data_IF_538418124747
#
_entry.id   IF_538418124747
#
_cell.length_a   1.000
_cell.length_b   1.000
_cell.length_c   1.000
_cell.angle_alpha   90.00
_cell.angle_beta   90.00
_cell.angle_gamma   90.00
#
_symmetry.space_group_name_H-M   'P 1'
#
loop_
_entity.id
_entity.type
_entity.pdbx_description
1 polymer ?
#
# COMPACT_ATOMS: atom_id res chain seq x y z
N UNK A 1 26.01 8.31 4.09
CA UNK A 1 25.41 7.88 5.08
C UNK A 1 24.53 7.16 4.28
N UNK A 2 23.99 5.63 4.61
CA UNK A 2 22.78 4.64 4.22
C UNK A 2 22.58 3.95 5.21
N UNK A 3 21.35 3.42 5.48
CA UNK A 3 20.47 3.05 5.70
C UNK A 3 19.73 3.69 7.12
N UNK A 4 19.55 3.34 8.01
CA UNK A 4 18.69 3.98 8.83
C UNK A 4 19.44 5.48 9.75
N UNK A 5 20.82 5.43 9.22
CA UNK A 5 21.49 6.39 9.74
C UNK A 5 21.09 7.82 8.91
N UNK A 6 20.75 7.30 7.16
CA UNK A 6 20.34 8.37 6.60
C UNK A 6 18.88 8.64 6.57
N UNK A 7 18.36 7.57 6.98
CA UNK A 7 16.48 7.70 6.76
C UNK A 7 15.99 7.14 7.86
N UNK A 8 15.32 7.46 8.68
CA UNK A 8 14.37 6.51 10.14
C UNK A 8 13.23 6.95 10.09
N UNK A 9 12.72 6.08 10.31
CA UNK A 9 11.36 5.52 10.11
C UNK A 9 10.79 5.79 11.61
N UNK A 10 9.91 4.97 11.58
CA UNK A 10 9.31 4.73 13.10
C UNK A 10 9.55 2.92 13.27
N UNK A 11 9.95 2.68 14.92
CA UNK A 11 9.76 1.22 15.09
C UNK A 11 9.11 -0.14 14.69
N UNK A 12 7.94 0.77 14.79
CA UNK A 12 6.43 0.13 14.27
C UNK A 12 6.36 -0.75 12.71
N UNK A 13 6.04 -1.90 12.82
CA UNK A 13 6.73 -2.82 11.38
C UNK A 13 8.09 -3.04 10.85
N UNK A 14 8.91 -2.35 12.32
CA UNK A 14 10.43 -2.37 11.71
C UNK A 14 10.96 -2.03 10.28
N UNK A 15 10.51 -0.68 9.93
CA UNK A 15 10.95 -0.32 8.31
C UNK A 15 12.27 -0.16 8.56
N UNK A 16 13.09 -0.25 9.44
CA UNK A 16 14.40 0.29 9.32
C UNK A 16 15.36 -1.38 8.72
N UNK A 17 15.08 -2.28 9.24
CA UNK A 17 15.68 -3.53 7.86
C UNK A 17 15.37 -3.05 6.36
N UNK A 18 14.24 -2.69 6.66
CA UNK A 18 13.89 -2.47 5.11
C UNK A 18 14.92 -1.66 4.19
N UNK A 19 15.03 -0.52 5.12
CA UNK A 19 15.94 0.63 4.40
C UNK A 19 17.54 0.37 4.34
N UNK A 20 17.90 -0.66 5.79
CA UNK A 20 19.39 -0.96 5.31
C UNK A 20 19.50 -1.61 3.86
N UNK A 21 18.25 -2.95 4.27
CA UNK A 21 18.14 -3.73 3.24
C UNK A 21 18.09 -3.16 1.73
N UNK A 22 17.69 -2.17 1.59
CA UNK A 22 17.72 -1.53 0.55
C UNK A 22 19.15 -0.62 0.13
N UNK A 23 19.46 -0.08 1.10
CA UNK A 23 20.51 0.95 0.93
C UNK A 23 21.89 -0.11 0.36
N UNK A 24 22.01 -0.80 1.48
CA UNK A 24 22.80 -2.20 0.99
C UNK A 24 22.72 -2.92 0.17
N UNK A 25 21.91 -2.77 -1.00
CA UNK A 25 21.59 -3.73 -2.25
C UNK A 25 22.07 -2.76 -3.30
N UNK A 26 22.03 -1.14 -3.31
CA UNK A 26 22.13 0.21 -4.12
C UNK A 26 23.72 0.25 -3.74
N UNK A 27 24.37 0.48 -2.47
CA UNK A 27 25.59 0.42 -2.16
C UNK A 27 26.67 -0.89 -3.21
N UNK A 28 25.81 -1.85 -2.80
CA UNK A 28 26.81 -3.30 -3.38
C UNK A 28 26.56 -3.47 -4.97
N UNK A 29 25.40 -2.69 -5.54
CA UNK A 29 24.94 -2.33 -7.07
C UNK A 29 26.29 -1.11 -7.62
N UNK A 30 26.60 -0.40 -6.91
CA UNK A 30 27.48 0.82 -7.21
C UNK A 30 29.22 0.57 -7.25
N UNK A 31 29.18 -0.34 -5.81
CA UNK A 31 30.96 -0.99 -5.49
C UNK A 31 31.35 -1.82 -6.66
N UNK A 32 30.10 -2.51 -7.38
CA UNK A 32 30.40 -3.58 -8.15
C UNK A 32 31.12 -2.61 -9.61
N UNK A 33 30.17 -2.03 -10.19
CA UNK A 33 30.36 -0.89 -11.52
C UNK A 33 31.07 0.20 -11.14
N UNK A 34 31.49 0.66 -9.97
CA UNK A 34 32.69 1.16 -9.94
C UNK A 34 33.98 0.95 -9.72
N UNK A 35 34.02 -0.80 -9.65
CA UNK A 35 35.36 -1.62 -9.13
C UNK A 35 35.25 -1.87 -11.13
N UNK A 36 34.51 -2.34 -11.76
CA UNK A 36 34.53 -1.97 -13.30
C UNK A 36 34.52 -0.98 -14.26
N UNK A 37 35.14 -0.15 -13.24
CA UNK A 37 35.03 1.41 -14.73
C UNK A 37 34.00 2.15 -14.82
N UNK A 38 32.77 1.61 -14.40
CA UNK A 38 31.87 2.93 -15.06
C UNK A 38 31.42 3.62 -13.87
N UNK A 39 30.50 4.98 -14.86
CA UNK A 39 30.56 6.19 -14.82
C UNK A 39 29.35 5.76 -13.36
N UNK A 40 29.63 6.06 -12.33
CA UNK A 40 28.28 5.78 -11.33
C UNK A 40 27.53 7.10 -10.85
N UNK A 41 28.11 7.92 -11.39
CA UNK A 41 27.41 9.45 -11.30
C UNK A 41 25.84 9.45 -11.05
N UNK A 42 25.20 9.34 -11.85
CA UNK A 42 23.55 8.89 -12.44
C UNK A 42 22.97 8.30 -11.46
N UNK A 43 23.76 6.83 -11.55
CA UNK A 43 22.87 6.30 -10.31
C UNK A 43 22.49 6.49 -9.28
N UNK A 44 24.15 7.19 -9.12
CA UNK A 44 23.88 7.01 -7.38
C UNK A 44 22.90 8.29 -6.68
N UNK A 45 22.57 9.44 -8.03
CA UNK A 45 21.90 10.04 -7.73
C UNK A 45 20.08 9.62 -7.93
N UNK A 46 20.37 8.65 -8.79
CA UNK A 46 18.71 8.42 -9.18
C UNK A 46 18.11 7.23 -7.66
N UNK A 47 19.36 6.74 -7.47
CA UNK A 47 19.29 5.91 -6.25
C UNK A 47 18.81 6.55 -4.95
N UNK A 48 19.38 7.54 -4.77
CA UNK A 48 19.53 8.52 -3.70
C UNK A 48 17.53 9.19 -3.88
N UNK A 49 17.43 10.01 -5.25
CA UNK A 49 15.91 9.85 -5.52
C UNK A 49 14.85 8.92 -4.92
N UNK A 50 15.18 7.82 -5.44
CA UNK A 50 14.14 6.88 -4.87
C UNK A 50 13.84 5.91 -3.77
N UNK A 51 15.21 6.62 -3.11
CA UNK A 51 15.26 5.83 -1.71
C UNK A 51 14.39 6.79 -1.25
N UNK A 52 14.56 8.20 -1.43
CA UNK A 52 14.04 9.25 -0.85
C UNK A 52 12.83 9.27 -0.88
N UNK A 53 12.04 8.61 -2.64
CA UNK A 53 10.78 8.69 -2.60
C UNK A 53 10.27 7.52 -1.75
N UNK A 54 10.59 6.52 -1.65
CA UNK A 54 10.21 5.84 -0.96
C UNK A 54 9.84 5.48 0.78
N UNK A 55 10.65 5.96 1.29
CA UNK A 55 10.51 7.11 2.75
C UNK A 55 9.38 7.74 2.71
N UNK A 56 9.35 8.66 1.57
CA UNK A 56 8.25 9.63 1.58
C UNK A 56 6.56 8.97 2.05
N UNK A 57 6.96 7.92 1.01
CA UNK A 57 5.93 6.60 0.73
C UNK A 57 4.97 6.06 1.99
N UNK A 58 6.11 5.92 2.62
CA UNK A 58 5.86 4.98 3.87
C UNK A 58 5.26 5.77 5.12
N UNK A 59 6.20 7.21 5.36
CA UNK A 59 5.81 8.11 6.52
C UNK A 59 4.34 7.79 6.11
N UNK A 60 3.29 8.14 5.86
CA UNK A 60 1.78 8.50 5.73
C UNK A 60 1.56 7.14 7.23
N UNK A 61 2.06 6.17 6.37
CA UNK A 61 1.89 5.24 7.81
C UNK A 61 2.11 5.07 9.07
N UNK A 62 2.58 5.73 9.65
CA UNK A 62 3.10 6.46 11.10
C UNK A 62 2.38 7.95 11.44
N UNK A 63 2.57 8.45 10.46
CA UNK A 63 1.83 9.93 10.96
C UNK A 63 0.69 10.32 11.25
N UNK A 64 0.61 10.70 12.72
CA UNK A 64 -1.14 10.51 13.35
C UNK A 64 -2.05 9.46 13.23
N UNK A 65 -1.25 8.28 13.14
CA UNK A 65 -1.84 6.62 12.97
C UNK A 65 -1.71 6.46 14.42
N UNK A 66 -0.86 6.82 15.47
CA UNK A 66 -0.76 6.16 16.75
C UNK A 66 -2.12 6.18 17.65
N UNK A 67 -3.08 7.50 17.82
CA UNK A 67 -4.24 7.26 18.33
C UNK A 67 -5.38 6.31 17.50
N UNK A 68 -4.84 5.45 16.62
CA UNK A 68 -5.68 4.10 16.22
C UNK A 68 -5.48 3.21 17.23
N UNK A 69 -4.49 3.15 17.93
CA UNK A 69 -4.11 1.54 18.66
C UNK A 69 -5.37 1.85 19.67
N UNK A 70 -5.41 0.66 19.82
CA UNK A 70 -6.73 0.51 20.88
C UNK A 70 -8.11 0.21 20.13
N UNK A 71 -8.22 0.72 18.77
CA UNK A 71 -9.49 0.69 18.08
C UNK A 71 -9.86 -0.18 17.18
N UNK A 72 -10.68 -1.19 17.35
CA UNK A 72 -10.40 -2.48 17.18
C UNK A 72 -11.11 -2.79 15.80
N UNK A 73 -11.96 -2.26 15.04
CA UNK A 73 -11.76 -2.40 13.96
C UNK A 73 -11.03 -1.66 13.11
N UNK A 74 -10.79 -0.96 12.71
CA UNK A 74 -9.97 0.02 12.03
C UNK A 74 -8.19 -0.32 11.86
N UNK A 75 -8.15 -0.84 13.31
CA UNK A 75 -6.43 -1.64 12.96
C UNK A 75 -6.44 -2.96 12.41
N UNK A 76 -7.51 -3.62 12.48
CA UNK A 76 -8.00 -4.76 11.63
C UNK A 76 -8.04 -4.25 10.29
N UNK A 77 -8.30 -3.31 9.77
CA UNK A 77 -8.37 -2.97 8.70
C UNK A 77 -7.05 -2.41 7.90
N UNK A 78 -6.53 -1.33 9.08
CA UNK A 78 -5.32 -1.02 8.49
C UNK A 78 -4.40 -2.03 8.38
N UNK A 79 -3.99 -3.13 9.11
CA UNK A 79 -3.08 -3.58 8.90
C UNK A 79 -3.22 -4.99 8.29
N UNK A 80 -4.33 -4.85 7.89
CA UNK A 80 -4.30 -5.90 6.36
C UNK A 80 -4.52 -4.58 4.99
N UNK A 81 -4.33 -3.55 5.29
CA UNK A 81 -4.28 -2.57 4.05
C UNK A 81 -2.44 -2.62 4.05
N UNK A 82 -1.80 -2.39 5.38
CA UNK A 82 -0.93 -2.45 5.37
C UNK A 82 0.57 -3.04 4.39
N UNK A 83 -0.12 -4.46 5.31
CA UNK A 83 0.49 -5.19 4.72
C UNK A 83 0.55 -5.48 3.32
N UNK A 84 -0.87 -6.17 2.27
CA UNK A 84 -1.43 -5.96 1.24
C UNK A 84 -0.84 -5.03 0.31
N UNK A 85 -0.45 -3.55 0.30
CA UNK A 85 0.37 -2.88 -0.18
C UNK A 85 1.76 -3.06 0.21
N UNK A 86 2.29 -2.88 1.19
CA UNK A 86 3.78 -4.23 1.61
C UNK A 86 3.99 -5.02 0.47
N UNK A 87 3.29 -5.98 0.17
CA UNK A 87 3.65 -6.76 -0.38
C UNK A 87 3.40 -6.83 -1.82
N UNK A 88 2.47 -6.20 -1.93
CA UNK A 88 2.13 -6.05 -3.52
C UNK A 88 2.69 -5.07 -4.39
N UNK A 89 3.55 -4.30 -3.93
CA UNK A 89 4.25 -3.25 -4.43
C UNK A 89 5.74 -3.32 -3.93
N UNK A 90 6.22 -3.37 -2.54
CA UNK A 90 7.58 -2.86 -2.02
C UNK A 90 8.26 -4.46 -1.96
N UNK A 91 7.44 -5.54 -1.33
CA UNK A 91 8.34 -6.58 -1.28
C UNK A 91 8.67 -7.30 -2.88
N UNK A 92 7.41 -7.06 -3.31
CA UNK A 92 7.70 -7.47 -4.76
C UNK A 92 9.40 -7.24 -5.75
N UNK A 93 9.01 -5.79 -5.33
CA UNK A 93 10.01 -4.85 -6.06
C UNK A 93 11.33 -5.37 -6.06
N UNK A 94 11.66 -5.67 -4.56
CA UNK A 94 12.63 -5.89 -3.27
C UNK A 94 13.12 -7.77 -4.21
N UNK A 95 11.95 -8.19 -4.21
CA UNK A 95 12.50 -10.37 -4.21
C UNK A 95 12.80 -10.34 -5.56
N UNK A 96 12.45 -9.48 -6.63
CA UNK A 96 12.60 -9.64 -8.40
C UNK A 96 13.78 -8.51 -8.26
N UNK A 97 14.46 -8.24 -7.90
CA UNK A 97 16.03 -8.06 -8.27
C UNK A 97 15.61 -6.30 -8.75
N UNK A 98 14.16 -5.54 -8.58
CA UNK A 98 14.26 -4.63 -9.38
C UNK A 98 14.72 -3.21 -8.49
N UNK A 99 15.07 -3.64 -7.31
CA UNK A 99 15.86 -2.35 -7.22
C UNK A 99 17.07 -1.69 -7.87
N UNK A 100 17.51 -2.65 -8.47
CA UNK A 100 18.90 -2.84 -9.53
C UNK A 100 18.63 -2.02 -10.78
N UNK A 101 17.31 -2.41 -11.82
CA UNK A 101 16.86 -2.42 -12.37
C UNK A 101 16.73 -1.36 -13.02
N UNK A 102 17.30 -0.11 -13.77
CA UNK A 102 17.24 1.12 -13.93
C UNK A 102 15.82 1.61 -14.48
N UNK A 103 16.15 0.67 -15.95
CA UNK A 103 14.86 0.70 -16.84
C UNK A 103 13.79 0.35 -16.13
N UNK A 104 13.10 -0.87 -15.19
CA UNK A 104 12.03 -0.71 -14.62
C UNK A 104 11.75 0.26 -13.45
N UNK A 105 12.80 0.71 -13.22
CA UNK A 105 12.87 2.27 -12.00
C UNK A 105 11.85 3.56 -12.74
N UNK A 106 12.61 3.36 -13.45
CA UNK A 106 12.32 4.89 -14.50
C UNK A 106 10.22 4.57 -15.15
N UNK A 107 10.08 3.40 -15.50
CA UNK A 107 8.90 2.84 -15.90
C UNK A 107 7.74 3.36 -14.77
N UNK A 108 8.80 2.41 -13.45
CA UNK A 108 7.69 2.89 -12.23
C UNK A 108 7.61 4.62 -11.82
N UNK A 109 8.21 4.84 -12.01
CA UNK A 109 7.93 6.76 -11.35
C UNK A 109 7.89 7.40 -12.77
N UNK A 110 7.59 7.17 -13.64
CA UNK A 110 7.59 7.87 -14.89
C UNK A 110 6.74 8.97 -15.14
N UNK A 111 6.17 9.75 -14.55
CA UNK A 111 5.27 10.87 -14.79
C UNK A 111 4.39 11.00 -13.49
N UNK A 112 3.02 11.53 -13.30
CA UNK A 112 1.96 11.66 -12.12
C UNK A 112 1.12 10.83 -12.45
N UNK A 113 1.04 9.81 -13.31
CA UNK A 113 0.29 8.55 -13.32
C UNK A 113 1.25 6.99 -13.11
N UNK A 114 2.34 7.25 -13.28
CA UNK A 114 3.33 6.18 -12.23
C UNK A 114 2.66 5.32 -11.50
N UNK A 115 2.95 3.77 -11.73
CA UNK A 115 2.83 2.92 -10.86
C UNK A 115 2.93 3.50 -9.04
N UNK A 116 4.24 3.93 -8.78
CA UNK A 116 5.04 4.59 -7.55
C UNK A 116 4.06 5.57 -7.22
N UNK A 117 3.52 6.67 -7.90
CA UNK A 117 2.60 7.80 -7.61
C UNK A 117 1.39 7.29 -7.69
N UNK A 118 0.82 6.53 -7.88
CA UNK A 118 -0.68 6.17 -7.95
C UNK A 118 -0.58 5.20 -6.17
N UNK A 119 0.16 4.48 -6.23
CA UNK A 119 0.52 4.01 -4.98
C UNK A 119 0.62 4.74 -3.54
N UNK A 120 1.59 5.51 -4.09
CA UNK A 120 1.52 6.79 -2.85
C UNK A 120 0.64 7.52 -2.47
N UNK A 121 0.04 7.43 -3.24
CA UNK A 121 -1.36 8.76 -3.18
C UNK A 121 -2.56 7.53 -2.44
N UNK A 122 -2.34 6.73 -2.78
CA UNK A 122 -3.70 5.98 -2.66
C UNK A 122 -3.41 5.54 -1.28
N UNK A 123 -2.13 5.05 -0.68
CA UNK A 123 -1.90 5.06 0.61
C UNK A 123 -1.88 5.84 1.28
N UNK A 124 -1.70 6.96 0.64
CA UNK A 124 -2.16 8.18 1.95
C UNK A 124 -3.38 8.44 2.20
N UNK A 125 -4.32 8.31 0.83
CA UNK A 125 -5.49 8.56 0.94
C UNK A 125 -6.09 7.57 2.52
N UNK A 126 -5.93 6.45 2.17
CA UNK A 126 -6.31 4.74 2.96
C UNK A 126 -5.74 5.40 4.34
N UNK A 127 -4.00 5.95 4.94
CA UNK A 127 -4.00 6.09 6.39
C UNK A 127 -4.51 7.73 7.02
N UNK A 128 -5.81 8.58 6.21
CA UNK A 128 -6.70 9.30 6.44
C UNK A 128 -8.17 9.08 6.26
N UNK A 129 -8.34 7.99 5.70
CA UNK A 129 -9.49 7.66 6.04
C UNK A 129 -9.81 6.89 7.37
N UNK A 130 -8.27 5.97 7.65
CA UNK A 130 -8.11 5.64 8.71
C UNK A 130 -7.91 6.24 10.17
N UNK A 131 -7.46 7.63 10.03
CA UNK A 131 -7.19 8.58 10.99
C UNK A 131 -8.82 8.98 10.88
N UNK A 132 -9.19 9.48 9.92
CA UNK A 132 -10.97 10.26 9.99
C UNK A 132 -12.06 8.89 10.76
N UNK A 133 -11.72 8.15 10.09
CA UNK A 133 -12.44 6.83 11.07
C UNK A 133 -12.57 6.23 12.49
N UNK A 134 -10.64 6.37 12.73
CA UNK A 134 -10.64 6.18 14.49
C UNK A 134 -11.09 6.69 15.43
N UNK A 135 -11.75 7.76 15.57
CA UNK A 135 -12.67 8.59 16.65
C UNK A 135 -13.72 8.44 16.78
N UNK A 136 -14.19 7.81 15.03
CA UNK A 136 -16.15 7.42 15.21
C UNK A 136 -16.30 5.67 14.99
N UNK A 137 -14.85 4.91 15.16
CA UNK A 137 -14.80 3.42 16.06
C UNK A 137 -15.43 2.87 17.30
N UNK A 138 -16.80 2.34 17.22
CA UNK A 138 -17.22 2.15 18.48
C UNK A 138 -17.24 0.64 18.70
N UNK A 139 -16.21 0.00 17.83
CA UNK A 139 -16.40 -1.47 17.91
C UNK A 139 -15.50 -2.13 18.98
N UNK A 140 -16.18 -2.86 20.06
CA UNK A 140 -15.37 -3.41 20.75
C UNK A 140 -14.19 -4.57 20.70
N UNK A 141 -13.62 -4.81 21.91
CA UNK A 141 -12.87 -5.86 21.83
C UNK A 141 -13.37 -7.09 21.38
N UNK A 142 -13.34 -7.85 20.47
CA UNK A 142 -12.85 -9.35 19.85
C UNK A 142 -12.70 -10.25 20.38
N UNK A 143 -12.66 -11.41 20.81
CA UNK A 143 -11.79 -12.86 21.09
C UNK A 143 -12.09 -13.39 19.58
N UNK A 144 -12.68 -12.30 18.80
CA UNK A 144 -12.68 -13.12 17.10
C UNK A 144 -11.01 -13.04 16.85
N UNK A 145 -10.29 -13.69 16.15
CA UNK A 145 -9.15 -13.66 15.21
C UNK A 145 -9.82 -13.72 13.75
N UNK A 146 -8.83 -13.19 13.14
CA UNK A 146 -8.89 -13.16 11.80
C UNK A 146 -7.69 -13.48 10.98
N UNK A 147 -7.41 -14.75 10.13
CA UNK A 147 -6.26 -15.24 9.41
C UNK A 147 -5.87 -14.20 8.46
N UNK A 148 -4.83 -13.74 8.22
CA UNK A 148 -4.64 -12.91 7.20
C UNK A 148 -4.46 -13.83 5.69
N UNK A 149 -4.46 -15.15 6.02
CA UNK A 149 -4.50 -15.94 4.79
C UNK A 149 -5.79 -16.22 4.15
N UNK A 150 -6.71 -16.23 5.31
CA UNK A 150 -8.61 -16.28 5.00
C UNK A 150 -8.91 -15.11 3.71
N UNK A 151 -8.10 -14.11 3.66
CA UNK A 151 -7.81 -12.90 2.46
C UNK A 151 -7.17 -13.60 1.14
N UNK A 152 -7.84 -14.36 0.21
CA UNK A 152 -7.37 -14.23 -0.77
C UNK A 152 -6.15 -13.49 -1.76
N UNK A 153 -6.80 -12.24 -1.90
CA UNK A 153 -5.73 -11.27 -2.33
C UNK A 153 -4.01 -11.32 -1.33
N UNK A 154 -4.57 -11.54 0.01
CA UNK A 154 -3.05 -11.46 0.70
C UNK A 154 -2.23 -12.54 0.60
N UNK A 155 -2.91 -13.96 0.54
CA UNK A 155 -2.14 -15.06 0.01
C UNK A 155 -1.67 -15.36 -1.82
N UNK A 156 -2.45 -14.37 -2.43
CA UNK A 156 -2.00 -14.51 -3.81
C UNK A 156 -0.56 -12.85 -3.91
N UNK A 157 -0.73 -12.23 -2.93
CA UNK A 157 0.71 -11.39 -2.92
C UNK A 157 1.69 -12.05 -2.19
N UNK A 158 1.69 -13.11 -1.28
CA UNK A 158 2.92 -13.66 -1.03
C UNK A 158 3.14 -14.76 -1.68
N UNK A 159 1.84 -15.75 -2.44
CA UNK A 159 2.32 -16.96 -3.61
C UNK A 159 3.33 -15.85 -4.20
N UNK A 160 3.02 -14.80 -4.76
CA UNK A 160 3.76 -14.00 -5.94
C UNK A 160 5.09 -13.70 -5.50
N UNK A 161 5.41 -13.19 -4.22
CA UNK A 161 6.64 -12.62 -3.77
C UNK A 161 7.71 -14.18 -3.09
N UNK A 162 7.29 -15.21 -2.94
CA UNK A 162 8.06 -16.49 -2.45
C UNK A 162 7.96 -17.48 -3.61
N UNK A 163 7.27 -17.49 -4.33
CA UNK A 163 7.00 -19.02 -5.54
C UNK A 163 7.48 -18.38 -7.08
N UNK A 164 7.00 -17.19 -7.16
CA UNK A 164 7.15 -16.27 -8.80
C UNK A 164 8.23 -15.43 -9.06
N UNK A 165 9.10 -16.09 -9.84
CA UNK A 165 10.32 -15.09 -10.76
C UNK A 165 9.77 -14.54 -11.76
N UNK A 166 9.54 -13.44 -11.81
CA UNK A 166 8.91 -12.28 -13.04
C UNK A 166 10.42 -11.58 -14.00
N UNK A 167 10.29 -11.64 -14.91
CA UNK A 167 10.83 -10.70 -15.94
C UNK A 167 10.31 -9.51 -15.77
N UNK A 168 10.94 -8.38 -16.26
CA UNK A 168 10.74 -6.82 -16.63
C UNK A 168 9.36 -6.52 -16.88
N UNK A 169 8.91 -7.11 -17.68
CA UNK A 169 7.39 -6.76 -18.37
C UNK A 169 6.39 -7.53 -18.07
N UNK A 170 6.71 -8.68 -17.39
CA UNK A 170 5.85 -9.31 -16.43
C UNK A 170 5.73 -8.90 -15.22
N UNK A 171 6.38 -8.00 -14.39
CA UNK A 171 6.92 -7.54 -13.07
C UNK A 171 5.58 -5.90 -13.23
N UNK A 172 6.03 -5.40 -14.32
CA UNK A 172 5.19 -4.51 -14.62
C UNK A 172 3.83 -4.73 -14.83
N UNK A 173 3.39 -5.94 -15.36
CA UNK A 173 2.16 -5.88 -15.57
C UNK A 173 1.29 -6.42 -13.70
N UNK A 174 2.11 -7.06 -13.32
CA UNK A 174 1.72 -7.69 -12.50
C UNK A 174 1.76 -6.68 -11.45
N UNK A 175 2.31 -5.64 -10.88
CA UNK A 175 2.32 -4.60 -10.78
C UNK A 175 0.93 -3.43 -10.76
N UNK A 176 0.86 -3.37 -11.99
CA UNK A 176 -0.73 -2.82 -12.76
C UNK A 176 -1.92 -4.05 -12.34
N UNK A 177 -1.70 -4.64 -11.95
CA UNK A 177 -2.57 -6.06 -11.72
C UNK A 177 -2.91 -5.97 -10.03
N UNK A 178 -1.80 -5.68 -9.44
CA UNK A 178 -1.80 -5.44 -8.04
C UNK A 178 -1.80 -3.81 -7.41
N UNK A 179 -2.49 -2.76 -8.26
CA UNK A 179 -2.32 -1.66 -8.33
C UNK A 179 -4.49 -2.04 -8.21
N UNK A 180 -5.05 -2.26 -9.16
CA UNK A 180 -6.43 -2.88 -9.38
C UNK A 180 -6.56 -3.41 -8.27
N UNK A 181 -5.88 -4.49 -7.86
CA UNK A 181 -6.50 -4.87 -6.38
C UNK A 181 -6.58 -3.94 -5.57
N UNK A 182 -5.86 -3.03 -5.24
CA UNK A 182 -5.49 -2.14 -3.72
C UNK A 182 -6.42 -1.03 -4.07
N UNK A 183 -6.54 -1.34 -5.47
CA UNK A 183 -7.87 0.19 -5.48
C UNK A 183 -9.38 -0.28 -5.59
N UNK A 184 -9.40 -1.78 -5.62
CA UNK A 184 -11.04 -2.26 -5.31
C UNK A 184 -10.82 -2.61 -3.13
N UNK A 185 -9.72 -3.07 -2.85
CA UNK A 185 -9.68 -2.85 -1.53
C UNK A 185 -9.95 -1.53 -0.69
N UNK A 186 -9.48 -0.33 -1.71
CA UNK A 186 -9.42 0.64 -0.84
C UNK A 186 -11.07 1.40 -0.85
N UNK A 187 -11.59 1.39 -2.02
CA UNK A 187 -12.91 1.24 -2.51
C UNK A 187 -14.17 0.49 -1.76
N UNK A 188 -13.63 -0.68 -1.52
CA UNK A 188 -14.74 -1.31 -0.78
C UNK A 188 -14.98 -0.57 0.89
N UNK A 189 -13.46 -0.55 1.24
CA UNK A 189 -13.38 -0.40 2.25
C UNK A 189 -14.37 1.23 2.87
N UNK A 190 -13.65 1.88 1.84
CA UNK A 190 -14.17 2.93 2.14
C UNK A 190 -15.90 3.60 1.87
N UNK A 191 -16.62 2.30 1.13
CA UNK A 191 -18.15 2.07 1.32
C UNK A 191 -18.25 1.70 2.52
N UNK A 192 -18.01 0.59 3.15
CA UNK A 192 -18.03 -0.13 4.21
C UNK A 192 -18.23 0.52 5.36
N UNK A 193 -16.80 1.75 5.68
CA UNK A 193 -16.88 2.72 6.76
C UNK A 193 -17.95 3.47 6.36
N UNK A 194 -18.43 4.67 5.21
CA UNK A 194 -19.14 5.04 5.23
C UNK A 194 -20.73 4.99 5.32
N UNK A 195 -20.99 3.87 4.92
CA UNK A 195 -22.16 3.24 5.79
C UNK A 195 -22.13 3.18 7.12
N UNK A 196 -21.23 2.53 7.33
CA UNK A 196 -21.31 2.51 9.35
C UNK A 196 -21.38 3.91 9.91
N UNK A 197 -20.46 4.66 9.44
CA UNK A 197 -20.65 5.91 9.98
C UNK A 197 -22.03 6.76 9.28
N UNK A 198 -22.06 7.11 8.25
CA UNK A 198 -23.52 7.92 7.96
C UNK A 198 -24.67 7.30 7.90
N UNK A 199 -25.19 5.82 7.48
CA UNK A 199 -26.30 4.81 7.48
C UNK A 199 -26.19 5.58 6.06
N UNK A 200 -25.95 5.53 4.98
CA UNK A 200 -25.88 5.84 3.59
C UNK A 200 -25.85 4.16 2.94
N UNK A 201 -26.80 4.19 2.09
CA UNK A 201 -26.57 3.27 1.10
C UNK A 201 -25.11 3.17 0.69
N UNK A 202 -24.50 1.96 0.21
CA UNK A 202 -23.34 1.82 -0.27
C UNK A 202 -23.74 2.19 -1.83
N UNK A 203 -22.74 3.01 -1.74
CA UNK A 203 -22.38 3.55 -3.04
C UNK A 203 -21.65 2.31 -4.23
N UNK A 204 -22.42 2.62 -5.54
CA UNK A 204 -22.16 1.09 -6.44
C UNK A 204 -20.76 1.86 -6.68
N UNK A 205 -20.35 2.83 -6.89
CA UNK A 205 -18.84 3.63 -7.51
C UNK A 205 -18.16 4.28 -6.85
N UNK A 206 -16.85 3.97 -6.18
CA UNK A 206 -16.11 4.74 -5.38
C UNK A 206 -14.81 5.45 -6.08
N UNK A 207 -14.29 6.70 -6.18
CA UNK A 207 -12.92 7.03 -6.25
C UNK A 207 -12.13 6.81 -4.80
N UNK A 208 -11.68 6.11 -4.91
CA UNK A 208 -10.34 5.91 -3.93
C UNK A 208 -9.27 6.89 -3.74
N UNK A 209 -9.25 7.70 -5.03
CA UNK A 209 -7.91 8.60 -4.66
C UNK A 209 -8.89 10.47 -4.36
N UNK A 210 -10.31 10.05 -4.20
CA UNK A 210 -10.64 11.49 -4.16
C UNK A 210 -11.75 11.34 -2.87
N UNK A 211 -11.92 9.77 -2.20
CA UNK A 211 -12.69 9.41 -1.40
C UNK A 211 -12.42 10.36 0.12
N UNK A 212 -13.87 10.71 0.98
CA UNK A 212 -13.25 11.37 2.26
C UNK A 212 -14.94 11.45 2.98
N UNK A 213 -14.40 10.78 4.10
CA UNK A 213 -15.47 10.71 5.21
C UNK A 213 -15.94 12.10 5.65
N UNK A 214 -15.06 13.09 5.45
CA UNK A 214 -15.91 14.46 6.10
C UNK A 214 -16.41 15.38 4.57
N UNK A 215 -16.70 14.40 3.82
CA UNK A 215 -17.31 15.71 2.72
C UNK A 215 -16.11 16.34 2.40
N UNK A 216 -14.88 16.44 2.20
CA UNK A 216 -14.02 16.92 1.61
C UNK A 216 -13.90 17.16 0.07
N UNK A 217 -13.85 18.19 -0.58
CA UNK A 217 -13.88 18.19 -1.98
C UNK A 217 -12.63 18.17 -2.33
N UNK A 218 -11.70 16.34 -2.97
CA UNK A 218 -10.47 16.67 -3.21
C UNK A 218 -10.12 16.13 -4.62
N UNK A 219 -8.84 16.53 -4.88
CA UNK A 219 -8.84 16.39 -6.46
C UNK A 219 -7.43 15.87 -6.64
N UNK A 220 -7.56 14.49 -7.66
CA UNK A 220 -6.55 13.44 -8.10
C UNK A 220 -6.30 13.84 -9.24
N UNK A 221 -5.13 13.98 -10.01
CA UNK A 221 -4.96 13.44 -11.50
C UNK A 221 -5.19 11.72 -11.92
N UNK A 222 -4.81 11.06 -10.45
CA UNK A 222 -5.11 9.35 -10.92
C UNK A 222 -7.11 9.07 -10.83
N UNK A 223 -7.45 10.45 -10.65
CA UNK A 223 -9.16 10.07 -10.61
C UNK A 223 -9.59 9.10 -10.93
N UNK A 224 -10.41 8.09 -10.57
CA UNK A 224 -10.91 7.17 -11.56
C UNK A 224 -12.24 6.14 -10.49
N UNK A 225 -13.50 6.13 -11.41
CA UNK A 225 -14.42 5.67 -10.41
C UNK A 225 -14.10 3.82 -10.30
N UNK A 226 -13.90 3.36 -9.32
CA UNK A 226 -14.20 1.85 -8.79
C UNK A 226 -15.03 1.33 -8.89
N UNK A 227 -15.70 0.21 -9.78
CA UNK A 227 -16.93 -0.06 -9.49
C UNK A 227 -17.08 -1.05 -8.12
N UNK A 228 -18.27 -1.72 -7.18
CA UNK A 228 -17.71 -2.76 -6.41
C UNK A 228 -17.65 -4.21 -7.20
N UNK A 229 -16.61 -4.23 -6.58
CA UNK A 229 -15.84 -5.99 -6.91
C UNK A 229 -16.34 -7.15 -5.99
N UNK A 230 -17.62 -8.07 -6.38
CA UNK A 230 -18.62 -9.15 -5.66
C UNK A 230 -17.10 -9.72 -4.90
N UNK A 231 -16.17 -10.18 -5.27
CA UNK A 231 -14.94 -11.25 -4.70
C UNK A 231 -14.40 -10.42 -3.86
N UNK A 232 -13.77 -9.27 -3.94
CA UNK A 232 -13.46 -8.10 -2.87
C UNK A 232 -14.37 -7.80 -1.26
N UNK A 233 -15.68 -7.26 -2.13
CA UNK A 233 -16.69 -7.25 -1.05
C UNK A 233 -17.03 -8.81 -0.14
N UNK A 234 -17.06 -9.89 -0.76
CA UNK A 234 -17.09 -11.01 -0.19
C UNK A 234 -15.91 -11.55 0.82
N UNK A 235 -14.26 -11.20 0.13
CA UNK A 235 -13.28 -11.13 1.68
C UNK A 235 -13.54 -9.96 2.82
N UNK A 236 -13.39 -8.85 2.37
CA UNK A 236 -13.82 -8.33 3.45
C UNK A 236 -14.71 -8.59 4.66
N UNK A 237 -15.29 -8.89 4.57
CA UNK A 237 -16.48 -9.76 5.67
C UNK A 237 -15.32 -10.23 6.16
N UNK A 238 -14.78 -11.40 6.05
CA UNK A 238 -13.65 -11.92 7.05
C UNK A 238 -12.76 -10.89 7.62
N UNK A 239 -12.55 -9.49 7.32
CA UNK A 239 -12.12 -9.22 8.36
C UNK A 239 -12.51 -7.99 9.47
N UNK A 240 -14.29 -7.86 8.68
CA UNK A 240 -15.06 -6.64 9.20
C UNK A 240 -15.62 -7.57 10.29
N UNK A 241 -16.12 -6.46 11.88
CA UNK A 241 -16.51 -7.06 12.52
C UNK A 241 -17.21 -6.66 13.02
N UNK A 242 -18.25 -5.83 12.64
CA UNK A 242 -19.35 -5.08 12.64
C UNK A 242 -19.98 -5.58 11.97
N UNK A 243 -21.69 -6.02 12.01
CA UNK A 243 -22.91 -6.34 11.17
C UNK A 243 -22.18 -5.91 9.30
N UNK A 244 -22.11 -7.28 8.99
CA UNK A 244 -22.24 -6.66 7.60
C UNK A 244 -23.45 -6.39 7.21
N UNK A 245 -23.35 -4.96 6.01
CA UNK A 245 -24.54 -4.99 5.41
C UNK A 245 -25.12 -6.05 4.35
N UNK A 246 -26.06 -7.25 4.92
CA UNK A 246 -26.12 -8.14 3.89
C UNK A 246 -27.26 -7.38 2.72
N UNK A 247 -28.15 -6.27 2.95
CA UNK A 247 -29.05 -5.46 2.34
C UNK A 247 -28.20 -5.20 0.42
N UNK A 248 -26.81 -5.15 0.72
CA UNK A 248 -25.91 -4.81 -0.53
C UNK A 248 -25.80 -6.25 -1.37
N UNK A 249 -26.53 -6.80 -1.01
CA UNK A 249 -25.32 -8.40 -2.19
C UNK A 249 -26.46 -9.08 -2.92
N UNK A 250 -27.83 -8.29 -3.24
CA UNK A 250 -28.94 -8.97 -4.63
C UNK A 250 -28.14 -7.96 -5.52
#
# INVERSE_FOLDING_TARGET
VTGESGLFADPFYSPGSDFISMSNTWTADLIQRDLKGEDIFFRTKFYTEVNKALYDNWMPIYINQYPLWGKTQVMVAKIFWDWGAYWSINTLLFTNNGLTDLELLKKLTAGPRSILQKYGELSTNMQRLFSDWGPLDTADLTERYTDPFDLDFLKQFQEDIVEKEFNRDELIAKFEENMVILEHIAAETFRLVSNKVHGTSMELTVDPYTMSLNGEDRKSKNSKEVLRDAHIAKEMRNMWLYPYPEKVMN
#
